data_IF_364850685135
#
_entry.id   IF_364850685135
#
_cell.length_a   1.000
_cell.length_b   1.000
_cell.length_c   1.000
_cell.angle_alpha   90.00
_cell.angle_beta   90.00
_cell.angle_gamma   90.00
#
_symmetry.space_group_name_H-M   'P 1'
#
loop_
_entity.id
_entity.type
_entity.pdbx_description
1 polymer ?
#
# COMPACT_ATOMS: atom_id res chain seq x y z
N UNK A 1 25.34 9.15 12.66
CA UNK A 1 24.07 8.94 12.13
C UNK A 1 23.85 7.36 12.14
N UNK A 2 22.52 6.83 12.47
CA UNK A 2 22.20 5.30 11.93
C UNK A 2 22.09 5.39 10.34
N UNK A 3 22.54 4.34 9.58
CA UNK A 3 22.25 3.95 8.24
C UNK A 3 21.49 2.50 8.05
N UNK A 4 20.86 2.53 6.73
CA UNK A 4 20.50 1.30 6.27
C UNK A 4 21.50 1.36 4.87
N UNK A 5 21.51 0.10 4.66
CA UNK A 5 22.84 0.07 3.50
C UNK A 5 21.83 -1.50 2.84
N UNK A 6 21.03 -1.45 1.41
CA UNK A 6 20.79 -1.92 0.59
C UNK A 6 22.27 -2.48 -0.41
N UNK A 7 22.24 -3.81 -0.06
CA UNK A 7 23.26 -5.10 -0.62
C UNK A 7 22.74 -5.91 -1.17
N UNK A 8 23.02 -5.81 -2.34
CA UNK A 8 22.65 -6.90 -3.74
C UNK A 8 23.29 -8.06 -3.12
N UNK A 9 22.29 -9.36 -3.02
CA UNK A 9 22.87 -10.52 -2.28
C UNK A 9 23.76 -11.53 -3.50
N UNK A 10 23.75 -11.30 -4.74
CA UNK A 10 24.24 -11.86 -5.28
C UNK A 10 25.81 -11.54 -5.94
N UNK A 11 26.02 -10.50 -5.44
CA UNK A 11 27.87 -9.93 -5.66
C UNK A 11 28.31 -9.13 -4.55
N UNK A 12 26.99 -8.92 -3.41
CA UNK A 12 27.91 -7.96 -2.80
C UNK A 12 27.48 -6.54 -2.82
N UNK A 13 26.86 -5.93 -3.86
CA UNK A 13 27.33 -4.49 -4.51
C UNK A 13 26.46 -3.84 -3.58
N UNK A 14 27.24 -2.26 -2.85
CA UNK A 14 25.91 -1.72 -2.43
C UNK A 14 25.07 -0.82 -3.47
N UNK A 15 24.15 -1.27 -3.46
CA UNK A 15 22.56 -0.42 -4.26
C UNK A 15 22.39 0.81 -3.52
N UNK A 16 22.48 1.14 -2.26
CA UNK A 16 22.12 2.55 -1.55
C UNK A 16 22.24 2.65 -0.16
N UNK A 17 22.55 3.47 0.03
CA UNK A 17 22.78 3.88 1.80
C UNK A 17 21.34 4.59 1.83
N UNK A 18 20.41 4.76 3.44
CA UNK A 18 19.30 5.67 3.47
C UNK A 18 19.73 5.43 4.67
N UNK A 19 19.76 7.07 5.13
CA UNK A 19 19.52 8.11 6.67
C UNK A 19 18.08 7.22 7.45
N UNK A 20 18.58 7.14 8.78
CA UNK A 20 17.51 6.70 10.01
C UNK A 20 16.90 8.06 9.55
N UNK A 21 15.25 8.16 9.25
CA UNK A 21 14.72 9.61 9.69
C UNK A 21 14.81 10.15 10.89
N UNK A 22 15.03 11.41 11.45
CA UNK A 22 15.11 12.34 12.45
C UNK A 22 13.15 12.32 12.90
N UNK A 23 12.68 12.54 14.69
CA UNK A 23 12.43 12.89 14.69
C UNK A 23 11.33 13.75 14.25
N UNK A 24 12.01 14.92 14.05
CA UNK A 24 11.57 16.18 13.14
C UNK A 24 10.71 15.50 11.84
N UNK A 25 11.19 14.64 11.05
CA UNK A 25 11.05 14.01 9.99
C UNK A 25 10.15 12.94 10.08
N UNK A 26 9.45 12.26 11.20
CA UNK A 26 8.79 11.46 11.35
C UNK A 26 7.47 12.17 11.39
N UNK A 27 7.69 13.29 12.45
CA UNK A 27 6.40 14.56 12.64
C UNK A 27 6.11 15.27 11.81
N UNK A 28 6.55 15.37 11.05
CA UNK A 28 6.49 15.90 9.30
C UNK A 28 5.67 14.76 8.39
N UNK A 29 5.80 13.47 8.29
CA UNK A 29 5.23 12.72 8.04
C UNK A 29 4.14 12.35 8.91
N UNK A 30 4.07 11.78 10.24
CA UNK A 30 2.48 11.86 10.36
C UNK A 30 1.53 12.80 10.44
N UNK A 31 2.15 14.00 10.49
CA UNK A 31 1.22 15.50 10.30
C UNK A 31 0.65 15.31 9.00
N UNK A 32 1.31 15.20 7.82
CA UNK A 32 0.86 15.16 6.33
C UNK A 32 -0.23 13.92 5.60
N UNK A 33 0.24 12.64 6.87
CA UNK A 33 -0.69 11.87 6.42
C UNK A 33 -1.77 12.28 7.28
N UNK A 34 -1.96 12.65 8.29
CA UNK A 34 -3.22 13.30 8.91
C UNK A 34 -3.86 13.75 7.92
N UNK A 35 -3.40 15.04 7.62
CA UNK A 35 -3.89 16.08 6.43
C UNK A 35 -4.66 15.05 5.60
N UNK A 36 -3.84 14.11 4.82
CA UNK A 36 -4.24 13.50 3.48
C UNK A 36 -5.35 12.76 3.63
N UNK A 37 -5.93 12.09 4.69
CA UNK A 37 -6.40 11.03 5.62
C UNK A 37 -7.85 12.08 5.92
N UNK A 38 -7.61 13.00 6.15
CA UNK A 38 -8.63 14.75 5.92
C UNK A 38 -9.64 14.51 4.78
N UNK A 39 -9.35 14.65 3.66
CA UNK A 39 -9.38 14.63 2.36
C UNK A 39 -9.85 13.18 2.03
N UNK A 40 -9.29 12.23 2.20
CA UNK A 40 -9.31 10.19 1.92
C UNK A 40 -10.33 10.22 2.22
N UNK A 41 -10.96 10.42 3.42
CA UNK A 41 -12.15 10.02 4.13
C UNK A 41 -13.22 10.74 3.73
N UNK A 42 -13.10 11.59 3.07
CA UNK A 42 -14.72 12.10 2.35
C UNK A 42 -14.81 11.53 1.12
N UNK A 43 -14.07 11.19 0.46
CA UNK A 43 -14.22 10.61 -0.72
C UNK A 43 -15.32 9.25 -0.79
N UNK A 44 -16.01 8.97 -1.76
CA UNK A 44 -17.19 8.03 -1.78
C UNK A 44 -16.10 6.62 -2.36
N UNK A 45 -16.67 5.28 -1.83
CA UNK A 45 -16.15 4.17 -2.67
C UNK A 45 -15.94 4.99 -4.41
N UNK A 46 -16.89 4.73 -4.84
CA UNK A 46 -16.35 4.66 -6.38
C UNK A 46 -15.49 6.04 -6.85
N UNK A 47 -15.10 6.89 -6.18
CA UNK A 47 -14.56 8.12 -6.77
C UNK A 47 -12.67 7.54 -5.50
N UNK A 48 -12.81 6.55 -4.56
CA UNK A 48 -11.31 5.91 -4.14
C UNK A 48 -11.47 4.98 -5.33
N UNK A 49 -11.79 3.62 -5.77
CA UNK A 49 -12.05 2.71 -6.85
C UNK A 49 -11.32 4.11 -8.19
N UNK A 50 -11.67 5.10 -8.39
CA UNK A 50 -10.73 5.39 -9.67
C UNK A 50 -8.80 5.66 -9.45
N UNK A 51 -9.14 5.87 -8.26
CA UNK A 51 -7.41 6.31 -7.84
C UNK A 51 -6.63 4.59 -7.52
N UNK A 52 -7.33 4.03 -6.95
CA UNK A 52 -6.71 2.29 -6.75
C UNK A 52 -6.62 1.66 -8.15
N UNK A 53 -7.27 1.98 -9.16
CA UNK A 53 -7.33 1.21 -10.38
C UNK A 53 -6.17 2.32 -10.84
N UNK A 54 -5.87 3.60 -11.08
CA UNK A 54 -4.86 4.07 -11.55
C UNK A 54 -3.61 3.32 -10.70
N UNK A 55 -3.54 3.03 -9.49
CA UNK A 55 -2.45 2.37 -9.10
C UNK A 55 -2.02 0.97 -9.83
N UNK A 56 -3.06 0.09 -10.18
CA UNK A 56 -2.85 -1.12 -10.87
C UNK A 56 -2.39 -0.75 -12.19
N UNK A 57 -2.67 0.50 -13.22
CA UNK A 57 -2.10 0.78 -14.56
C UNK A 57 -0.99 1.39 -14.12
N UNK A 58 -0.13 2.19 -13.32
CA UNK A 58 0.97 2.03 -12.90
C UNK A 58 2.36 1.27 -12.85
N UNK A 59 1.50 0.13 -11.58
CA UNK A 59 2.63 -1.20 -12.05
C UNK A 59 2.77 -1.95 -12.59
N UNK A 60 1.81 -1.79 -13.31
CA UNK A 60 2.21 -2.43 -14.88
C UNK A 60 2.81 -1.96 -15.95
N UNK A 61 2.47 -0.32 -15.93
CA UNK A 61 3.67 0.11 -16.63
C UNK A 61 5.07 0.10 -16.24
N UNK A 62 5.21 -0.17 -15.21
CA UNK A 62 6.59 0.18 -14.61
C UNK A 62 7.20 -1.43 -14.36
N UNK A 63 6.65 -2.08 -14.66
CA UNK A 63 6.67 -3.67 -14.07
C UNK A 63 8.22 -4.18 -14.47
N UNK A 64 8.87 -4.01 -15.21
CA UNK A 64 9.96 -4.48 -15.84
C UNK A 64 11.20 -3.51 -14.43
N UNK A 65 11.00 -2.37 -14.09
CA UNK A 65 11.54 -1.38 -13.37
C UNK A 65 11.05 -1.82 -12.11
N UNK A 66 10.32 -1.97 -11.47
CA UNK A 66 10.34 -2.37 -9.98
C UNK A 66 10.70 -3.87 -10.04
N UNK A 67 10.34 -4.83 -11.21
CA UNK A 67 10.70 -6.23 -10.30
C UNK A 67 11.99 -6.17 -10.81
N UNK A 68 12.91 -5.38 -11.23
CA UNK A 68 14.42 -5.38 -11.63
C UNK A 68 14.81 -5.08 -10.19
N UNK A 69 14.21 -3.84 -9.70
CA UNK A 69 14.42 -3.43 -8.09
C UNK A 69 14.50 -4.56 -6.91
N UNK A 70 13.46 -5.24 -7.27
CA UNK A 70 12.81 -6.51 -6.27
C UNK A 70 14.16 -7.43 -6.40
N UNK A 71 14.91 -8.27 -7.41
CA UNK A 71 15.90 -8.75 -7.68
C UNK A 71 16.91 -8.60 -6.81
N UNK A 72 17.35 -6.89 -7.75
CA UNK A 72 18.23 -6.35 -7.23
C UNK A 72 18.61 -6.38 -6.09
N UNK A 73 17.97 -6.15 -5.15
CA UNK A 73 17.99 -6.01 -3.64
C UNK A 73 17.71 -7.21 -2.50
N UNK A 74 17.04 -7.71 -3.07
CA UNK A 74 16.89 -9.23 -2.09
C UNK A 74 17.25 -10.16 -2.72
N UNK A 75 17.15 -10.71 -4.09
CA UNK A 75 17.84 -11.84 -5.22
C UNK A 75 17.11 -12.56 -5.29
N UNK A 76 15.71 -11.98 -5.40
CA UNK A 76 14.18 -12.99 -6.20
C UNK A 76 14.51 -12.98 -7.98
N UNK A 77 14.59 -14.46 -7.84
CA UNK A 77 14.46 -14.64 -9.46
C UNK A 77 13.70 -13.73 -10.43
N UNK A 78 13.65 -13.16 -11.42
CA UNK A 78 13.63 -11.79 -12.05
C UNK A 78 11.93 -12.63 -12.30
N UNK A 79 11.86 -13.47 -13.49
CA UNK A 79 10.21 -14.07 -13.21
C UNK A 79 9.69 -13.94 -12.03
N UNK A 80 9.89 -14.29 -10.66
CA UNK A 80 8.59 -14.18 -9.93
C UNK A 80 8.61 -12.94 -9.21
N UNK A 81 9.91 -12.06 -9.49
CA UNK A 81 9.77 -10.50 -9.16
C UNK A 81 8.66 -9.79 -9.80
N UNK A 82 8.58 -9.94 -11.63
CA UNK A 82 7.39 -9.93 -12.07
C UNK A 82 6.01 -10.19 -11.55
N UNK A 83 6.01 -11.32 -11.55
CA UNK A 83 5.02 -12.19 -10.64
C UNK A 83 4.32 -11.41 -9.49
N UNK A 84 5.34 -11.00 -9.30
CA UNK A 84 4.98 -10.26 -7.53
C UNK A 84 4.05 -9.25 -8.25
N UNK A 85 4.45 -8.63 -8.66
CA UNK A 85 4.35 -6.87 -9.32
C UNK A 85 2.42 -7.14 -10.16
N UNK A 86 3.04 -7.97 -10.90
CA UNK A 86 2.01 -8.48 -11.27
C UNK A 86 0.57 -8.80 -10.55
N UNK A 87 1.11 -9.51 -9.65
CA UNK A 87 -0.28 -9.81 -8.20
C UNK A 87 -0.49 -8.63 -7.15
N UNK A 88 0.19 -7.66 -7.35
CA UNK A 88 -0.10 -6.65 -6.45
C UNK A 88 -0.99 -5.42 -7.82
N UNK A 89 -0.73 -5.30 -9.27
CA UNK A 89 -1.78 -5.26 -9.97
C UNK A 89 -3.31 -5.27 -9.78
N UNK A 90 -3.43 -6.65 -9.76
CA UNK A 90 -4.42 -7.34 -10.00
C UNK A 90 -4.83 -7.37 -8.53
N UNK A 91 -4.73 -7.44 -7.01
CA UNK A 91 -5.18 -6.99 -6.23
C UNK A 91 -5.84 -5.47 -5.67
N UNK A 92 -4.70 -4.37 -6.60
CA UNK A 92 -5.91 -3.06 -6.73
C UNK A 92 -6.69 -3.06 -7.46
N UNK A 93 -7.12 -3.55 -9.00
CA UNK A 93 -8.07 -3.95 -9.66
C UNK A 93 -9.15 -4.76 -8.82
N UNK A 94 -8.96 -5.87 -8.08
CA UNK A 94 -10.07 -6.35 -7.26
C UNK A 94 -10.95 -5.48 -5.96
N UNK A 95 -9.97 -4.71 -5.74
CA UNK A 95 -10.30 -3.84 -5.00
C UNK A 95 -11.32 -2.42 -5.56
N UNK A 96 -10.99 -1.84 -6.70
CA UNK A 96 -11.17 -0.87 -6.84
C UNK A 96 -12.53 -1.07 -7.93
N UNK A 97 -12.83 -2.71 -8.23
CA UNK A 97 -14.14 -2.91 -8.48
C UNK A 97 -14.76 -3.21 -7.88
N UNK A 98 -15.11 -3.73 -6.66
CA UNK A 98 -15.77 -4.17 -5.32
C UNK A 98 -15.55 -3.33 -4.28
N UNK A 99 -14.86 -2.43 -4.23
CA UNK A 99 -15.07 -1.29 -3.18
C UNK A 99 -16.12 -0.84 -2.70
N UNK A 100 -16.98 -0.55 -3.49
CA UNK A 100 -19.07 -0.34 -3.21
C UNK A 100 -19.55 -1.39 -2.45
N UNK A 101 -19.17 -2.49 -2.75
CA UNK A 101 -19.85 -3.18 -2.24
C UNK A 101 -19.21 -3.93 -1.07
N UNK A 102 -18.04 -3.93 -1.05
CA UNK A 102 -17.37 -4.12 0.90
C UNK A 102 -17.97 -3.00 1.29
N UNK A 103 -18.10 -1.92 0.91
CA UNK A 103 -19.07 -0.28 2.07
C UNK A 103 -20.55 -0.79 2.46
N UNK A 104 -21.04 -1.26 1.50
CA UNK A 104 -22.55 -1.43 1.90
C UNK A 104 -22.62 -1.29 3.04
N UNK A 105 -23.62 -0.87 3.72
CA UNK A 105 -24.29 -1.14 5.23
C UNK A 105 -25.20 -2.39 4.70
N UNK A 106 -24.79 -3.00 6.30
CA UNK A 106 -25.27 -4.18 6.81
C UNK A 106 -26.75 -3.62 7.72
N UNK A 107 -27.89 -4.22 7.16
CA UNK A 107 -29.60 -3.79 7.81
C UNK A 107 -29.14 -4.87 8.90
N UNK A 108 -29.62 -4.53 10.12
CA UNK A 108 -29.67 -5.74 11.41
C UNK A 108 -31.88 -5.81 10.86
N UNK A 109 -31.59 -7.33 11.38
CA UNK A 109 -32.87 -7.87 10.60
C UNK A 109 -33.64 -7.60 11.95
N UNK A 110 -33.52 -7.73 13.51
CA UNK A 110 -34.26 -7.46 14.38
C UNK A 110 -34.93 -6.18 14.43
N UNK A 111 -34.23 -4.89 13.54
CA UNK A 111 -34.71 -3.42 13.28
C UNK A 111 -33.77 -3.11 12.04
N UNK A 112 -35.33 -2.48 11.56
CA UNK A 112 -34.92 -2.23 10.03
C UNK A 112 -34.87 -1.16 9.94
N UNK A 113 -35.00 -0.24 11.09
CA UNK A 113 -34.09 1.26 11.45
C UNK A 113 -32.69 1.15 11.51
N UNK A 114 -31.77 0.32 11.77
CA UNK A 114 -30.81 0.40 12.26
C UNK A 114 -29.82 -1.05 11.22
N UNK A 115 -28.82 0.00 10.94
CA UNK A 115 -27.44 -0.82 10.08
C UNK A 115 -26.30 -0.15 11.18
N UNK A 116 -25.14 -1.35 10.51
CA UNK A 116 -23.62 -1.53 10.68
C UNK A 116 -23.17 -0.39 9.32
N UNK A 117 -22.69 0.72 9.54
CA UNK A 117 -21.73 1.12 8.35
C UNK A 117 -20.05 1.26 8.94
N UNK A 118 -19.26 1.22 7.69
CA UNK A 118 -18.06 0.35 7.87
C UNK A 118 -17.43 1.80 7.28
N UNK A 119 -16.90 2.57 8.42
CA UNK A 119 -16.24 3.77 8.57
C UNK A 119 -14.55 3.85 8.99
N UNK A 120 -13.60 5.00 7.88
CA UNK A 120 -12.46 4.86 8.14
C UNK A 120 -11.60 5.03 9.35
N UNK A 121 -10.73 4.42 10.06
CA UNK A 121 -10.30 4.74 11.70
C UNK A 121 -9.39 5.68 11.12
N UNK A 122 -8.28 6.07 10.51
CA UNK A 122 -7.37 6.99 10.72
C UNK A 122 -6.16 6.81 9.75
N UNK A 123 -5.28 6.74 9.78
CA UNK A 123 -3.82 6.66 9.47
C UNK A 123 -3.20 5.15 10.03
N UNK A 124 -2.82 4.44 9.49
CA UNK A 124 -2.39 2.66 9.73
C UNK A 124 -0.90 2.91 9.60
N UNK A 125 -0.50 2.60 10.58
CA UNK A 125 1.20 2.33 10.44
C UNK A 125 1.21 0.56 10.04
N UNK A 126 2.06 0.48 9.05
CA UNK A 126 2.40 -0.74 8.31
C UNK A 126 3.49 -1.10 8.68
N UNK A 127 4.34 -2.02 9.25
CA UNK A 127 5.56 -2.93 9.35
C UNK A 127 5.67 -3.83 8.72
N UNK A 128 6.87 -3.78 7.50
CA UNK A 128 6.99 -4.93 6.52
C UNK A 128 8.15 -5.98 6.40
N UNK A 129 7.77 -6.93 6.00
CA UNK A 129 9.36 -7.79 5.68
C UNK A 129 9.82 -7.63 4.64
N UNK A 130 11.01 -8.30 3.77
CA UNK A 130 12.01 -7.90 2.85
C UNK A 130 11.67 -9.27 1.67
N UNK A 131 10.87 -10.07 2.13
CA UNK A 131 10.71 -11.63 1.66
C UNK A 131 9.82 -11.57 0.27
N UNK A 132 8.58 -10.50 0.61
CA UNK A 132 8.10 -10.16 -0.70
C UNK A 132 7.85 -8.82 -0.57
N UNK A 133 8.57 -7.68 -0.96
CA UNK A 133 8.57 -6.57 -0.80
C UNK A 133 7.79 -5.66 -1.25
N UNK A 134 7.00 -5.90 -2.65
CA UNK A 134 5.90 -5.24 -2.76
C UNK A 134 4.58 -5.70 -2.52
N UNK A 135 4.55 -7.25 -2.71
CA UNK A 135 3.45 -7.75 -2.12
C UNK A 135 2.88 -7.75 -0.94
N UNK A 136 3.61 -7.79 0.36
CA UNK A 136 3.41 -7.49 1.55
C UNK A 136 3.24 -6.28 2.14
N UNK A 137 3.53 -5.04 1.04
CA UNK A 137 3.24 -3.69 1.34
C UNK A 137 1.25 -3.13 0.03
N UNK A 138 1.99 -3.83 -0.42
CA UNK A 138 1.26 -3.55 -1.49
C UNK A 138 -0.74 -3.81 -1.50
N UNK A 139 -0.15 -5.28 -1.06
CA UNK A 139 -1.89 -6.15 -0.43
C UNK A 139 -2.29 -5.15 0.47
N UNK A 140 -1.51 -5.06 1.87
CA UNK A 140 -2.13 -4.15 2.73
C UNK A 140 -2.13 -2.96 2.46
N UNK A 141 -1.86 -2.14 1.45
CA UNK A 141 -2.47 -0.98 1.13
C UNK A 141 -3.59 -0.78 0.33
N UNK A 142 -3.61 -1.75 -0.37
CA UNK A 142 -5.00 -2.04 -1.29
C UNK A 142 -6.14 -1.78 -0.33
N UNK A 143 -6.21 -2.95 0.43
CA UNK A 143 -7.27 -2.64 1.58
C UNK A 143 -7.14 -1.47 2.14
N UNK A 144 -6.02 -1.03 2.68
CA UNK A 144 -6.45 0.09 3.88
C UNK A 144 -7.01 1.18 2.73
N UNK A 145 -6.04 1.58 2.15
CA UNK A 145 -6.92 2.93 1.05
C UNK A 145 -8.01 2.71 0.26
N UNK A 146 -8.88 0.99 0.16
CA UNK A 146 -10.25 1.21 -0.38
C UNK A 146 -11.08 1.28 0.94
N UNK A 147 -10.63 1.14 2.03
CA UNK A 147 -11.31 1.19 3.63
C UNK A 147 -11.18 2.61 3.99
N UNK A 148 -10.71 3.79 2.97
CA UNK A 148 -10.79 4.94 3.51
C UNK A 148 -9.58 5.49 4.26
N UNK A 149 -8.75 4.48 4.79
CA UNK A 149 -7.56 5.14 5.65
C UNK A 149 -6.35 5.64 4.91
N UNK A 150 -5.66 6.07 5.31
CA UNK A 150 -4.25 6.45 5.02
C UNK A 150 -3.39 5.50 5.48
N UNK A 151 -2.02 5.16 5.18
CA UNK A 151 -0.90 4.64 5.51
C UNK A 151 0.62 5.16 5.43
N UNK A 152 0.62 4.78 6.76
CA UNK A 152 2.89 5.25 6.64
C UNK A 152 3.58 3.98 6.71
N UNK A 153 4.21 3.84 5.80
CA UNK A 153 5.37 2.56 5.59
C UNK A 153 6.60 2.33 6.55
N UNK A 154 7.02 1.81 7.58
CA UNK A 154 8.08 1.12 7.45
C UNK A 154 8.98 -0.16 6.89
N UNK A 155 9.69 0.04 6.04
CA UNK A 155 10.13 -1.12 5.52
C UNK A 155 11.66 -1.82 6.17
#
# INVERSE_FOLDING_TARGET
>A
MKKITSINPTNGTVNGEFEFHSLDKVDLILKRSNEAFQYWRSLEGAERAVYIENVAKVLRNDKQELAATITMEMGKPIRQSLAEVEKCASMFDHFAANICYFLEPDIVKESPSAFISYEPMGVVLAIKPWNFPFWQVLSAASHILAGGNTMVLKH
#
